data_IF_564397614311
#
_entry.id   IF_564397614311
#
_cell.length_a   1.000
_cell.length_b   1.000
_cell.length_c   1.000
_cell.angle_alpha   90.00
_cell.angle_beta   90.00
_cell.angle_gamma   90.00
#
_symmetry.space_group_name_H-M   'P 1'
#
loop_
_entity.id
_entity.type
_entity.pdbx_description
1 polymer ?
#
# COMPACT_ATOMS: atom_id res chain seq x y z
N UNK A 1 -11.59 -20.95 2.44
CA UNK A 1 -10.63 -19.96 2.82
C UNK A 1 -9.56 -21.13 2.32
N UNK A 2 -8.80 -20.94 0.36
CA UNK A 2 -8.16 -22.04 0.53
C UNK A 2 -6.71 -21.26 -0.20
N UNK A 3 -5.74 -21.04 0.82
CA UNK A 3 -4.68 -20.46 0.45
C UNK A 3 -3.91 -21.55 -0.64
N UNK A 4 -3.53 -21.55 -1.75
CA UNK A 4 -2.77 -22.28 -3.04
C UNK A 4 -1.43 -22.71 -1.82
N UNK A 5 -0.44 -22.21 -0.54
CA UNK A 5 0.78 -22.31 -0.22
C UNK A 5 0.70 -21.57 0.70
N UNK A 6 1.43 -22.10 2.20
CA UNK A 6 1.84 -21.00 2.81
C UNK A 6 2.38 -19.40 2.92
N UNK A 7 2.90 -20.00 1.87
CA UNK A 7 3.96 -18.42 1.33
C UNK A 7 3.01 -17.35 0.94
N UNK A 8 2.14 -17.38 0.30
CA UNK A 8 0.88 -16.91 -0.38
C UNK A 8 -0.23 -15.89 1.07
N UNK A 9 -0.13 -17.20 1.92
CA UNK A 9 -1.33 -16.77 2.93
C UNK A 9 -0.08 -15.97 4.29
N UNK A 10 1.53 -16.01 4.04
CA UNK A 10 1.88 -14.99 4.85
C UNK A 10 1.98 -13.78 4.07
N UNK A 11 2.44 -14.30 2.92
CA UNK A 11 2.52 -12.55 1.92
C UNK A 11 0.95 -11.87 2.13
N UNK A 12 -0.14 -12.33 1.95
CA UNK A 12 -1.40 -12.16 2.14
C UNK A 12 -1.25 -11.13 3.58
N UNK A 13 -0.92 -12.25 4.69
CA UNK A 13 -1.05 -11.59 6.10
C UNK A 13 -0.19 -10.21 6.27
N UNK A 14 1.07 -10.01 5.50
CA UNK A 14 1.78 -8.74 5.34
C UNK A 14 1.66 -8.03 4.83
N UNK A 15 0.24 -8.11 3.56
CA UNK A 15 -0.32 -6.72 3.15
C UNK A 15 -1.33 -5.97 3.72
N UNK A 16 -2.02 -7.15 4.00
CA UNK A 16 -3.34 -6.74 5.15
C UNK A 16 -2.92 -6.19 6.41
N UNK A 17 -2.31 -6.89 7.34
CA UNK A 17 -1.36 -5.52 8.41
C UNK A 17 -0.64 -4.20 7.61
N UNK A 18 0.09 -3.84 6.48
CA UNK A 18 0.28 -2.58 6.02
C UNK A 18 -1.19 -2.00 5.92
N UNK A 19 -1.94 -2.46 5.25
CA UNK A 19 -3.00 -1.55 4.97
C UNK A 19 -3.70 -0.94 6.11
N UNK A 20 -4.04 -1.74 7.23
CA UNK A 20 -4.20 -1.51 8.31
C UNK A 20 -3.80 -0.38 9.28
N UNK A 21 -2.18 -0.64 8.79
CA UNK A 21 -1.00 0.61 9.72
C UNK A 21 -1.87 1.57 9.17
N UNK A 22 -1.26 1.83 7.33
CA UNK A 22 -1.57 2.91 6.47
C UNK A 22 -2.57 3.39 6.70
N UNK A 23 -4.01 2.92 7.23
CA UNK A 23 -5.25 3.72 7.11
C UNK A 23 -4.98 3.81 8.92
N UNK A 24 -4.60 3.56 9.72
CA UNK A 24 -4.46 4.08 11.33
C UNK A 24 -3.77 5.14 11.15
N UNK A 25 -2.35 5.05 10.15
CA UNK A 25 -1.76 6.17 10.15
C UNK A 25 -2.25 7.81 9.24
N UNK A 26 -3.62 7.18 8.29
CA UNK A 26 -4.22 8.07 7.65
C UNK A 26 -4.98 8.77 8.69
N UNK A 27 -5.58 7.87 9.62
CA UNK A 27 -7.07 8.11 10.64
C UNK A 27 -6.15 9.01 11.57
N UNK A 28 -5.23 8.94 11.50
CA UNK A 28 -4.54 9.91 13.26
C UNK A 28 -4.41 11.68 12.43
N UNK A 29 -4.75 12.12 11.44
CA UNK A 29 -4.47 13.26 11.48
C UNK A 29 -3.19 13.96 10.75
N UNK A 30 -2.35 13.06 11.40
CA UNK A 30 -0.76 13.83 11.63
C UNK A 30 -0.33 13.51 10.64
N UNK A 31 -0.36 12.81 9.67
CA UNK A 31 -0.07 12.96 8.24
C UNK A 31 -0.86 13.41 6.61
N UNK A 32 -1.68 14.69 7.17
CA UNK A 32 -2.32 15.27 6.43
C UNK A 32 -2.00 16.02 5.14
N UNK A 33 -0.44 16.24 5.55
CA UNK A 33 0.18 16.98 4.67
C UNK A 33 0.81 15.85 3.10
N UNK A 34 1.02 14.51 3.35
CA UNK A 34 1.06 13.57 2.54
C UNK A 34 -0.28 12.90 1.84
N UNK A 35 -0.79 13.67 0.91
CA UNK A 35 -1.87 13.87 -0.04
C UNK A 35 -1.61 12.79 -1.37
N UNK A 36 -2.85 12.56 -1.93
CA UNK A 36 -2.82 11.75 -2.99
C UNK A 36 -1.49 11.91 -4.20
N UNK A 37 -1.74 13.58 -4.39
CA UNK A 37 -0.88 14.09 -5.19
C UNK A 37 0.90 14.14 -4.90
N UNK A 38 0.90 14.03 -3.62
CA UNK A 38 2.52 13.75 -3.10
C UNK A 38 2.77 12.63 -3.37
N UNK A 39 1.80 11.51 -3.22
CA UNK A 39 2.22 9.70 -3.33
C UNK A 39 2.43 9.68 -4.52
N UNK A 40 1.17 9.98 -5.69
CA UNK A 40 1.60 9.75 -7.15
C UNK A 40 2.87 10.31 -7.39
N UNK A 41 3.67 11.73 -7.38
CA UNK A 41 4.57 11.82 -7.66
C UNK A 41 5.58 11.36 -7.27
N UNK A 42 6.12 11.09 -5.60
CA UNK A 42 6.86 9.93 -5.22
C UNK A 42 6.96 8.46 -5.78
N UNK A 43 5.65 8.27 -6.10
CA UNK A 43 5.59 6.87 -6.76
C UNK A 43 6.64 6.91 -8.20
N UNK A 44 6.85 7.44 -8.78
CA UNK A 44 7.71 8.45 -9.96
C UNK A 44 9.13 8.08 -9.66
N UNK A 45 9.37 8.20 -8.07
CA UNK A 45 10.71 7.81 -7.55
C UNK A 45 10.95 7.18 -6.38
N UNK A 46 10.98 7.47 -5.28
CA UNK A 46 11.44 6.44 -4.53
C UNK A 46 10.41 6.67 -2.80
N UNK A 47 9.42 6.01 -3.34
CA UNK A 47 8.29 6.06 -2.37
C UNK A 47 8.22 5.59 -0.85
N UNK A 48 9.36 4.49 -0.73
CA UNK A 48 9.68 3.92 0.39
C UNK A 48 10.64 4.82 1.06
N UNK A 49 11.55 5.46 0.71
CA UNK A 49 12.32 6.65 1.50
C UNK A 49 12.07 7.62 1.81
N UNK A 50 10.91 8.21 0.92
CA UNK A 50 9.67 9.54 1.10
C UNK A 50 8.95 9.03 2.61
N UNK A 51 8.43 7.48 2.66
CA UNK A 51 7.76 6.89 3.52
C UNK A 51 8.59 6.54 5.24
N UNK A 52 9.82 6.30 4.42
CA UNK A 52 10.49 5.73 6.05
C UNK A 52 11.15 8.15 6.53
N UNK A 53 11.42 8.45 5.74
CA UNK A 53 11.49 9.97 6.03
C UNK A 53 10.35 10.30 6.80
N UNK A 54 8.96 10.36 6.27
CA UNK A 54 7.55 11.29 6.73
C UNK A 54 6.94 10.54 7.99
N UNK A 55 6.78 8.77 8.12
CA UNK A 55 6.20 8.21 9.21
C UNK A 55 7.52 7.76 10.44
N UNK A 56 6.95 8.03 11.54
CA UNK A 56 7.61 7.59 12.64
C UNK A 56 8.27 6.28 12.52
N UNK A 57 8.97 5.83 13.42
CA UNK A 57 9.48 4.08 14.01
C UNK A 57 8.01 3.14 14.17
N UNK A 58 7.04 4.21 14.66
CA UNK A 58 5.97 3.06 15.26
C UNK A 58 5.27 2.42 14.22
N UNK A 59 5.08 2.92 12.72
CA UNK A 59 3.81 2.84 11.53
C UNK A 59 4.86 1.35 10.82
N UNK A 60 5.87 0.27 11.43
CA UNK A 60 6.24 0.11 11.09
C UNK A 60 6.69 -1.26 10.25
N UNK A 61 5.05 -1.67 9.97
CA UNK A 61 5.27 -3.07 8.71
C UNK A 61 6.14 -2.58 8.03
N UNK A 62 6.35 -1.27 7.47
CA UNK A 62 6.88 -0.65 6.44
C UNK A 62 8.37 -0.90 6.05
N UNK A 63 9.00 -0.94 7.41
CA UNK A 63 10.26 -0.93 7.75
C UNK A 63 10.99 -2.69 7.36
N UNK A 64 9.62 -3.36 7.82
CA UNK A 64 9.60 -4.97 8.01
C UNK A 64 9.50 -5.76 6.61
N UNK A 65 9.31 -4.77 5.59
CA UNK A 65 9.26 -5.14 4.09
C UNK A 65 10.55 -5.32 3.64
N UNK A 66 10.99 -6.90 2.98
CA UNK A 66 11.93 -6.87 2.54
C UNK A 66 12.09 -6.21 1.06
N UNK A 67 13.58 -6.17 0.77
CA UNK A 67 13.51 -5.69 -0.73
C UNK A 67 12.67 -5.91 -1.92
N UNK A 68 12.48 -7.16 -1.33
CA UNK A 68 11.66 -7.85 -2.82
C UNK A 68 10.16 -7.60 -2.73
N UNK A 69 9.75 -7.33 -1.42
CA UNK A 69 7.97 -6.88 -0.91
C UNK A 69 8.08 -5.16 -1.54
N UNK A 70 9.15 -4.40 -1.47
CA UNK A 70 9.14 -2.92 -1.43
C UNK A 70 8.73 -2.40 -2.64
N UNK A 71 9.96 -3.66 -3.76
CA UNK A 71 9.77 -3.48 -5.42
C UNK A 71 8.56 -4.24 -6.03
N UNK A 72 7.99 -5.74 -5.09
CA UNK A 72 6.64 -5.73 -5.54
C UNK A 72 5.92 -4.62 -6.04
N UNK A 73 5.60 -4.11 -3.86
CA UNK A 73 4.59 -2.90 -4.24
C UNK A 73 4.94 -1.91 -4.91
N UNK A 74 6.00 -1.59 -5.06
CA UNK A 74 6.45 -0.10 -5.48
C UNK A 74 5.74 -0.62 -7.50
N UNK A 75 6.31 -1.76 -7.80
CA UNK A 75 5.56 -1.96 -8.94
C UNK A 75 4.47 -1.86 -9.32
N UNK A 76 3.36 -2.61 -8.09
CA UNK A 76 1.92 -2.85 -8.35
C UNK A 76 1.33 -1.69 -7.62
N UNK A 77 2.17 -0.67 -7.68
CA UNK A 77 1.23 0.68 -6.40
C UNK A 77 1.74 1.74 -7.93
N UNK A 78 2.68 1.75 -8.81
CA UNK A 78 2.74 2.78 -10.05
C UNK A 78 1.86 2.27 -11.20
N UNK A 79 1.79 0.92 -11.27
CA UNK A 79 0.90 0.51 -12.13
C UNK A 79 -0.55 0.57 -12.09
N UNK A 80 -0.82 0.78 -10.63
CA UNK A 80 -2.46 1.17 -10.76
C UNK A 80 -2.44 2.71 -10.05
N UNK A 81 -1.55 3.59 -10.00
CA UNK A 81 -1.71 4.90 -10.13
C UNK A 81 -1.40 5.55 -11.69
N UNK A 82 -1.15 4.91 -12.47
CA UNK A 82 -1.35 4.87 -14.19
C UNK A 82 -2.66 4.59 -14.71
N UNK A 83 -3.25 3.49 -13.87
CA UNK A 83 -4.49 2.83 -14.43
C UNK A 83 -5.75 4.04 -14.04
N UNK A 84 -5.41 4.07 -12.69
CA UNK A 84 -6.65 4.99 -12.22
C UNK A 84 -6.09 6.00 -11.56
N UNK A 85 -7.23 7.17 -11.04
CA UNK A 85 -7.44 7.98 -10.61
C UNK A 85 -7.77 8.00 -9.21
N UNK A 86 -7.23 8.54 -8.29
CA UNK A 86 -7.63 7.82 -6.79
C UNK A 86 -9.21 7.83 -6.27
N UNK A 87 -9.89 8.97 -6.95
CA UNK A 87 -11.32 9.45 -6.82
C UNK A 87 -11.60 8.02 -7.24
N UNK A 88 -11.63 6.83 -7.99
CA UNK A 88 -11.50 5.46 -8.85
C UNK A 88 -11.75 4.98 -6.99
N UNK A 89 -10.77 4.87 -6.54
CA UNK A 89 -10.61 4.15 -5.32
C UNK A 89 -11.19 4.87 -3.97
N UNK A 90 -12.33 5.64 -3.85
CA UNK A 90 -13.00 6.68 -3.26
C UNK A 90 -12.35 7.30 -1.96
N UNK A 91 -11.08 7.68 -2.86
CA UNK A 91 -9.65 8.29 -1.80
C UNK A 91 -9.63 9.75 -2.53
N UNK A 92 -9.45 10.84 -1.87
CA UNK A 92 -9.41 12.14 -2.49
C UNK A 92 -8.00 12.81 -1.66
N UNK A 93 -7.98 13.16 -0.72
CA UNK A 93 -7.59 13.72 -0.15
C UNK A 93 -5.94 13.15 0.45
N UNK A 94 -6.05 12.16 1.20
CA UNK A 94 -5.24 11.39 1.93
C UNK A 94 -4.23 10.33 1.16
N UNK A 95 -3.17 10.81 1.07
CA UNK A 95 -2.03 9.59 0.27
C UNK A 95 -1.87 8.52 1.06
N UNK A 96 -1.52 8.16 2.77
CA UNK A 96 -1.84 7.03 2.70
C UNK A 96 -3.28 6.01 3.01
N UNK A 97 -4.05 6.61 2.87
CA UNK A 97 -5.76 6.01 2.78
C UNK A 97 -5.54 5.69 1.38
N UNK A 98 -5.33 6.23 0.53
CA UNK A 98 -4.55 5.92 -1.12
C UNK A 98 -3.54 4.54 -1.41
N UNK A 99 -2.66 4.63 -0.53
CA UNK A 99 -1.47 3.43 -0.58
C UNK A 99 -2.44 2.00 -0.04
N UNK A 100 -3.10 2.48 1.38
CA UNK A 100 -3.65 1.37 1.73
C UNK A 100 -5.05 0.82 0.58
N UNK A 101 -6.04 1.55 0.43
CA UNK A 101 -6.40 1.45 -1.28
C UNK A 101 -6.14 0.69 -2.27
N UNK A 102 -4.90 0.85 -2.62
CA UNK A 102 -3.93 -0.20 -3.60
C UNK A 102 -3.74 -1.12 -2.84
N UNK A 103 -3.57 -1.27 -1.58
CA UNK A 103 -2.92 -2.71 -0.64
C UNK A 103 -3.60 -3.39 -0.99
N UNK A 104 -4.97 -3.13 -0.39
CA UNK A 104 -6.40 -3.87 -0.77
C UNK A 104 -6.68 -4.38 -2.13
N UNK A 105 -6.77 -3.26 -2.97
CA UNK A 105 -7.12 -3.72 -4.37
C UNK A 105 -5.84 -4.84 -5.32
N UNK A 106 -4.53 -5.08 -4.57
CA UNK A 106 -3.57 -5.90 -4.88
C UNK A 106 -4.14 -7.18 -4.18
N UNK A 107 -4.66 -6.99 -2.81
CA UNK A 107 -5.08 -8.36 -2.29
C UNK A 107 -6.60 -8.90 -2.81
N UNK A 108 -7.39 -8.34 -3.27
CA UNK A 108 -8.67 -8.18 -4.15
C UNK A 108 -8.27 -8.93 -5.29
N UNK A 109 -7.28 -8.62 -6.45
CA UNK A 109 -6.67 -9.19 -7.33
C UNK A 109 -6.37 -10.49 -7.35
N UNK A 110 -5.10 -10.58 -6.19
CA UNK A 110 -4.83 -11.99 -5.70
C UNK A 110 -6.28 -12.67 -5.54
N UNK A 111 -7.09 -12.70 -4.68
CA UNK A 111 -7.99 -13.20 -4.47
C UNK A 111 -9.06 -13.93 -5.97
N UNK A 112 -9.29 -12.92 -7.09
CA UNK A 112 -9.77 -13.41 -7.87
C UNK A 112 -8.96 -14.03 -9.27
N UNK A 113 -7.80 -13.58 -9.10
CA UNK A 113 -6.93 -14.94 -9.88
C UNK A 113 -6.85 -16.14 -9.40
N UNK A 114 -7.26 -16.83 -8.28
CA UNK A 114 -7.19 -17.85 -7.89
C UNK A 114 -8.47 -18.75 -8.28
N UNK A 115 -8.31 -19.79 -8.91
CA UNK A 115 -9.30 -21.07 -9.46
C UNK A 115 -9.63 -21.48 -8.19
N UNK A 116 -11.16 -22.17 -8.19
CA UNK A 116 -11.54 -22.65 -7.05
C UNK A 116 -11.16 -24.17 -7.14
#
# INVERSE_FOLDING_TARGET
MTFETEEQKREIQRWSRLAIQLIGAADSGNFDHITTAVVVRELEGDLFAFLKRELPASVWAISKLTDVDRHKLSQQWQMFARAYEPKQFHVSRNGLALLAAYVLHLIDIFHATLPK
#
